data_IF_904940579748
#
_entry.id   IF_904940579748
#
_cell.length_a   1.000
_cell.length_b   1.000
_cell.length_c   1.000
_cell.angle_alpha   90.00
_cell.angle_beta   90.00
_cell.angle_gamma   90.00
#
_symmetry.space_group_name_H-M   'P 1'
#
loop_
_entity.id
_entity.type
_entity.pdbx_description
1 polymer ?
#
# COMPACT_ATOMS: atom_id res chain seq x y z
N UNK A 1 -18.31 1.63 6.86
CA UNK A 1 -17.01 1.39 6.86
C UNK A 1 -16.59 1.09 7.97
N UNK A 2 -17.71 1.49 9.52
CA UNK A 2 -17.40 1.33 11.16
C UNK A 2 -17.07 -0.18 11.04
N UNK A 3 -17.84 -1.39 10.39
CA UNK A 3 -17.56 -2.65 10.75
C UNK A 3 -16.09 -3.05 10.39
N UNK A 4 -15.58 -2.28 9.35
CA UNK A 4 -14.14 -3.07 9.14
C UNK A 4 -13.10 -2.30 10.01
N UNK A 5 -13.53 -1.38 10.87
CA UNK A 5 -12.75 -0.48 11.16
C UNK A 5 -12.69 -1.18 13.24
N UNK A 6 -13.80 -2.08 13.55
CA UNK A 6 -13.82 -2.83 14.39
C UNK A 6 -13.32 -3.89 14.41
N UNK A 7 -13.18 -4.44 13.48
CA UNK A 7 -13.03 -5.87 13.01
C UNK A 7 -11.13 -5.65 12.91
N UNK A 8 -10.55 -4.23 13.01
CA UNK A 8 -9.35 -4.33 12.59
C UNK A 8 -8.49 -4.52 11.06
N UNK A 9 -9.76 -4.68 9.88
CA UNK A 9 -9.52 -4.51 8.74
C UNK A 9 -9.27 -3.46 7.74
N UNK A 10 -9.76 -2.23 8.81
CA UNK A 10 -9.19 -0.87 8.18
C UNK A 10 -8.69 -0.14 9.42
N UNK A 11 -7.61 0.68 9.00
CA UNK A 11 -6.82 1.41 10.50
C UNK A 11 -6.27 0.18 11.27
N UNK A 12 -6.53 -1.07 11.11
CA UNK A 12 -5.73 -2.71 11.95
C UNK A 12 -3.90 -2.26 11.86
N UNK A 13 -3.02 -2.07 12.53
CA UNK A 13 -1.92 -1.92 12.50
C UNK A 13 -1.24 -0.82 12.84
N UNK A 14 -2.42 0.46 12.90
CA UNK A 14 -1.64 1.59 12.94
C UNK A 14 -0.61 1.74 14.24
N UNK A 15 0.09 2.53 14.62
CA UNK A 15 0.89 3.05 15.63
C UNK A 15 0.62 4.16 16.30
N UNK A 16 -0.08 3.34 18.07
CA UNK A 16 -0.39 4.69 18.59
C UNK A 16 0.70 5.48 19.43
N UNK A 17 0.06 6.84 19.38
CA UNK A 17 0.63 7.97 19.69
C UNK A 17 0.21 8.65 20.33
N UNK A 18 0.28 8.74 22.00
CA UNK A 18 -0.19 8.40 22.98
C UNK A 18 0.17 9.34 24.68
N UNK A 19 1.46 9.29 24.30
CA UNK A 19 2.57 10.10 25.28
C UNK A 19 2.46 11.64 24.52
N UNK A 20 2.32 12.79 26.07
CA UNK A 20 2.43 13.91 25.43
C UNK A 20 4.10 14.16 25.00
N UNK A 21 4.81 12.98 25.39
CA UNK A 21 6.06 13.22 24.82
C UNK A 21 6.65 12.90 23.13
N UNK A 22 5.45 12.22 22.69
CA UNK A 22 5.59 11.84 21.37
C UNK A 22 4.76 12.44 20.42
N UNK A 23 3.50 13.02 21.09
CA UNK A 23 2.61 13.70 20.31
C UNK A 23 3.82 15.41 20.19
N UNK A 24 4.01 15.94 21.32
CA UNK A 24 5.17 16.99 21.01
C UNK A 24 6.13 16.66 20.27
N UNK A 25 6.97 15.35 19.73
CA UNK A 25 7.92 15.25 18.43
C UNK A 25 6.92 15.11 17.36
N UNK A 26 5.86 14.33 17.08
CA UNK A 26 5.31 14.63 16.00
C UNK A 26 4.67 15.56 15.78
N UNK A 27 4.21 16.83 16.69
CA UNK A 27 4.09 18.39 16.27
C UNK A 27 5.38 18.91 15.84
N UNK A 28 6.49 18.43 16.31
CA UNK A 28 7.61 19.45 15.69
C UNK A 28 7.97 19.59 14.24
N UNK A 29 8.12 17.83 14.12
CA UNK A 29 8.06 17.29 12.92
C UNK A 29 6.78 17.73 11.84
N UNK A 30 5.49 17.78 11.97
CA UNK A 30 4.49 18.33 11.45
C UNK A 30 4.65 19.51 11.25
N UNK A 31 5.25 20.73 12.41
CA UNK A 31 5.15 22.10 12.26
C UNK A 31 6.73 22.06 11.00
N UNK A 32 7.84 21.31 11.04
CA UNK A 32 8.79 21.53 10.26
C UNK A 32 8.19 21.17 8.57
N UNK A 33 7.78 19.89 8.66
CA UNK A 33 7.11 19.60 7.65
C UNK A 33 5.66 20.67 6.74
N UNK A 34 5.29 20.95 7.28
CA UNK A 34 4.00 21.71 6.78
C UNK A 34 3.44 23.00 7.42
N UNK A 35 4.40 23.57 8.11
CA UNK A 35 4.13 25.13 9.62
C UNK A 35 2.85 24.70 10.23
N UNK A 36 2.03 23.45 9.98
CA UNK A 36 0.86 23.27 11.14
C UNK A 36 1.36 22.61 11.94
N UNK A 37 0.39 22.41 13.45
CA UNK A 37 0.30 21.15 14.56
C UNK A 37 -1.20 21.15 14.73
N UNK A 38 -1.42 19.81 15.25
CA UNK A 38 -2.39 19.00 15.36
C UNK A 38 -2.61 19.55 17.52
N UNK A 39 -3.58 19.59 17.61
CA UNK A 39 -4.47 20.06 19.29
C UNK A 39 -4.16 18.69 19.41
N UNK A 40 -4.34 17.32 19.17
CA UNK A 40 -5.05 16.29 19.19
C UNK A 40 -3.76 15.19 20.92
N UNK A 41 -4.24 14.87 21.79
CA UNK A 41 -3.56 14.55 22.38
C UNK A 41 -3.14 12.90 22.57
N UNK A 42 -3.51 12.57 21.47
CA UNK A 42 -3.56 11.13 21.13
C UNK A 42 -4.24 10.94 19.72
N UNK A 43 -3.35 9.89 18.47
CA UNK A 43 -3.61 9.57 17.51
C UNK A 43 -2.92 8.87 16.81
N UNK A 44 -2.95 7.97 15.47
CA UNK A 44 -2.75 6.77 14.95
C UNK A 44 -1.83 7.15 14.06
N UNK A 45 -0.53 6.95 13.29
CA UNK A 45 0.04 6.90 12.38
C UNK A 45 0.17 5.97 11.93
N UNK A 46 0.15 5.76 10.47
CA UNK A 46 0.61 4.77 9.51
C UNK A 46 2.19 4.49 9.22
N UNK A 47 2.94 3.83 8.37
CA UNK A 47 4.66 3.94 8.22
C UNK A 47 5.04 5.06 7.70
N UNK A 48 4.12 5.72 7.14
CA UNK A 48 4.82 7.28 6.38
C UNK A 48 4.21 8.54 7.85
N UNK A 49 3.91 8.19 8.97
CA UNK A 49 3.59 8.79 9.65
C UNK A 49 2.36 9.49 9.65
N UNK A 50 1.92 9.25 8.73
CA UNK A 50 0.50 9.76 8.21
C UNK A 50 -1.00 9.28 9.10
N UNK A 51 -1.50 10.29 10.04
CA UNK A 51 -2.73 9.91 10.92
C UNK A 51 -4.41 10.32 10.35
N UNK A 52 -5.01 9.17 10.14
CA UNK A 52 -6.63 9.99 9.58
C UNK A 52 -7.58 10.76 10.92
N UNK A 53 -6.66 10.69 11.72
CA UNK A 53 -7.49 11.63 12.64
C UNK A 53 -6.73 12.87 12.71
N UNK A 54 -5.33 13.37 12.31
CA UNK A 54 -4.91 14.48 12.42
C UNK A 54 -5.05 15.03 11.32
N UNK A 55 -5.57 14.14 9.79
CA UNK A 55 -5.96 14.72 8.68
C UNK A 55 -7.20 15.29 8.71
N UNK A 56 -7.89 14.86 9.39
CA UNK A 56 -9.90 14.71 9.62
C UNK A 56 -9.61 16.65 10.62
N UNK A 57 -8.68 16.59 11.77
CA UNK A 57 -8.89 17.21 11.81
C UNK A 57 -8.26 18.97 11.68
N UNK A 58 -7.37 18.66 11.12
CA UNK A 58 -6.96 19.86 9.37
C UNK A 58 -7.53 20.18 8.64
N UNK A 59 -8.44 19.43 8.23
CA UNK A 59 -9.19 19.25 7.48
C UNK A 59 -8.53 19.14 5.77
N UNK A 60 -7.84 18.16 5.98
CA UNK A 60 -6.81 17.48 4.90
C UNK A 60 -6.41 16.59 4.97
N UNK A 61 -6.67 15.81 4.31
CA UNK A 61 -6.11 14.50 3.86
C UNK A 61 -5.15 14.11 3.28
N UNK A 62 -4.51 15.02 2.73
CA UNK A 62 -3.14 14.35 2.14
C UNK A 62 -1.86 15.17 2.64
N UNK A 63 -2.06 16.08 4.23
CA UNK A 63 -1.16 16.77 5.00
C UNK A 63 0.35 16.35 5.24
N UNK A 64 0.28 14.94 4.44
CA UNK A 64 1.56 14.76 4.26
C UNK A 64 2.34 14.29 3.04
N UNK A 65 1.43 14.40 1.80
CA UNK A 65 1.35 13.92 0.36
C UNK A 65 0.77 15.18 -0.58
N UNK A 66 1.19 16.43 -0.39
CA UNK A 66 1.10 17.58 -1.03
C UNK A 66 0.72 16.77 -2.40
N UNK A 67 -0.17 17.56 -3.38
CA UNK A 67 -0.44 16.75 -4.79
C UNK A 67 -0.37 15.50 -4.99
N UNK A 68 -0.33 14.54 -3.92
CA UNK A 68 -0.16 13.21 -3.66
C UNK A 68 0.76 12.75 -4.76
N UNK A 69 1.76 13.66 -4.80
CA UNK A 69 3.37 13.57 -5.49
C UNK A 69 4.21 12.98 -4.89
N UNK A 70 4.87 13.71 -3.75
CA UNK A 70 5.91 13.71 -2.97
C UNK A 70 5.52 13.17 -1.84
N UNK A 71 5.66 12.31 -1.16
CA UNK A 71 4.95 11.83 -0.03
C UNK A 71 6.10 12.55 1.01
N UNK A 72 5.62 13.22 1.94
CA UNK A 72 6.59 13.58 3.52
C UNK A 72 6.31 12.18 4.47
N UNK A 73 7.04 12.35 5.31
CA UNK A 73 7.23 11.30 6.37
C UNK A 73 7.47 12.01 7.52
N UNK A 74 6.99 11.60 8.89
CA UNK A 74 7.14 11.27 9.99
C UNK A 74 7.47 9.86 10.71
N UNK A 75 8.69 9.91 11.28
CA UNK A 75 9.17 8.33 11.61
C UNK A 75 8.98 8.77 13.68
N UNK A 76 8.45 8.09 13.78
CA UNK A 76 8.64 8.46 15.65
C UNK A 76 9.40 6.92 16.33
N UNK A 77 8.95 5.95 15.69
CA UNK A 77 9.61 4.89 16.18
C UNK A 77 9.79 3.82 14.69
N UNK A 78 11.20 2.96 14.56
CA UNK A 78 10.98 1.73 13.82
C UNK A 78 10.18 0.66 13.59
N UNK A 79 9.04 0.57 14.66
CA UNK A 79 8.08 -0.01 14.79
C UNK A 79 7.05 0.06 13.67
N UNK A 80 7.05 1.25 12.98
CA UNK A 80 6.15 2.07 11.58
C UNK A 80 6.33 1.06 10.41
N UNK A 81 7.66 0.09 10.26
CA UNK A 81 7.40 -1.03 9.51
C UNK A 81 6.30 -1.73 9.06
N UNK A 82 5.80 -1.85 10.40
CA UNK A 82 4.64 -2.98 10.51
C UNK A 82 3.62 -2.21 9.89
N UNK A 83 2.94 -1.53 9.46
CA UNK A 83 1.88 -0.63 9.60
C UNK A 83 1.80 -0.15 7.86
N UNK A 84 0.53 0.14 8.07
CA UNK A 84 -0.03 -0.15 6.16
C UNK A 84 0.23 1.38 5.85
N UNK A 85 0.27 1.11 4.46
CA UNK A 85 0.37 3.07 4.11
C UNK A 85 -1.38 3.12 3.82
N UNK A 86 -1.71 4.37 4.25
CA UNK A 86 -3.27 4.88 3.75
C UNK A 86 -2.96 6.09 2.55
N UNK A 87 -3.90 6.50 2.02
CA UNK A 87 -3.86 7.29 1.17
C UNK A 87 -2.82 7.42 -0.14
N UNK A 88 -2.99 5.76 -0.78
CA UNK A 88 -1.65 5.52 -1.46
C UNK A 88 -1.42 6.15 -3.25
N UNK A 89 -0.88 6.89 -3.49
CA UNK A 89 -0.65 7.70 -4.55
C UNK A 89 0.08 7.30 -5.45
N UNK A 90 1.02 5.86 -4.86
CA UNK A 90 1.96 5.35 -5.94
C UNK A 90 2.16 3.88 -5.19
N UNK A 91 2.13 3.07 -5.78
CA UNK A 91 2.48 1.06 -5.60
C UNK A 91 3.66 1.41 -4.92
N UNK A 92 4.74 2.03 -4.94
CA UNK A 92 6.35 1.90 -4.69
C UNK A 92 6.31 2.49 -3.25
N UNK A 93 6.00 3.59 -2.74
CA UNK A 93 5.60 4.44 -1.53
C UNK A 93 5.91 3.41 -0.47
N UNK A 94 5.46 2.38 -0.39
CA UNK A 94 4.83 1.31 1.30
C UNK A 94 6.40 0.62 1.34
N UNK A 95 6.71 0.17 0.10
CA UNK A 95 7.82 -0.90 -0.40
C UNK A 95 9.31 0.34 0.15
N UNK A 96 9.39 1.12 -0.50
CA UNK A 96 10.44 1.98 -0.42
C UNK A 96 10.64 2.58 1.05
N UNK A 97 9.67 3.10 1.43
CA UNK A 97 9.59 3.56 3.29
C UNK A 97 9.74 2.47 4.41
N UNK A 98 9.18 1.05 4.25
CA UNK A 98 9.46 -0.05 4.69
C UNK A 98 11.26 -0.31 4.76
N UNK A 99 11.93 -0.58 3.63
CA UNK A 99 13.66 -0.49 3.20
C UNK A 99 14.24 0.26 3.93
N UNK A 100 13.93 1.62 3.30
CA UNK A 100 14.92 2.58 4.05
C UNK A 100 14.57 2.49 6.15
N UNK A 101 13.31 2.23 6.21
CA UNK A 101 13.35 1.84 8.18
C UNK A 101 14.04 0.58 8.06
N UNK A 102 14.43 -0.37 7.60
CA UNK A 102 15.40 -1.49 7.68
C UNK A 102 16.37 -1.36 7.41
N UNK A 103 17.09 -0.96 6.27
CA UNK A 103 18.46 -0.80 6.17
C UNK A 103 19.04 0.40 7.50
N UNK A 104 17.98 1.31 7.83
CA UNK A 104 18.75 2.46 8.74
C UNK A 104 17.67 2.03 10.08
N UNK A 105 18.01 0.85 10.74
CA UNK A 105 16.97 0.40 11.53
C UNK A 105 17.87 1.05 12.68
N UNK A 106 19.06 1.04 13.22
CA UNK A 106 19.84 0.92 14.16
C UNK A 106 20.07 2.65 14.37
N UNK A 107 20.39 3.38 13.42
CA UNK A 107 20.76 4.50 13.22
C UNK A 107 19.15 5.22 13.72
N UNK A 108 18.11 4.55 13.17
CA UNK A 108 16.43 5.36 13.28
C UNK A 108 16.26 5.20 14.69
N UNK A 109 16.85 4.10 15.13
CA UNK A 109 16.47 3.94 16.22
C UNK A 109 16.63 4.82 17.59
N UNK A 110 18.06 5.32 17.46
CA UNK A 110 18.81 5.76 18.16
C UNK A 110 18.25 7.17 17.89
N UNK A 111 18.37 7.76 16.74
CA UNK A 111 17.55 9.35 16.53
C UNK A 111 15.94 8.92 16.92
N UNK A 112 15.29 8.53 16.55
CA UNK A 112 13.45 8.23 17.72
C UNK A 112 13.22 8.29 19.03
N UNK A 113 14.56 7.89 19.79
CA UNK A 113 14.86 8.01 20.84
C UNK A 113 14.48 9.01 21.30
N UNK A 114 15.23 10.02 20.70
CA UNK A 114 15.17 11.32 21.21
C UNK A 114 14.07 12.25 20.64
N UNK A 115 14.13 12.32 19.43
CA UNK A 115 13.46 12.98 18.35
C UNK A 115 13.03 12.77 17.04
N UNK A 116 11.45 12.94 16.34
CA UNK A 116 11.16 12.57 15.22
C UNK A 116 12.44 12.96 13.91
N UNK A 117 12.35 11.58 13.36
CA UNK A 117 12.99 12.06 12.01
C UNK A 117 11.98 12.17 11.02
N UNK A 118 11.73 13.95 10.38
CA UNK A 118 11.37 13.79 9.15
C UNK A 118 11.61 13.76 7.96
N UNK A 119 10.55 13.68 6.64
CA UNK A 119 11.74 13.16 5.48
C UNK A 119 10.47 13.43 4.27
N UNK A 120 11.12 13.11 2.85
CA UNK A 120 10.24 13.07 1.84
C UNK A 120 10.42 12.03 0.94
N UNK A 121 10.05 11.40 0.46
CA UNK A 121 10.30 10.71 -0.68
C UNK A 121 10.40 11.42 -1.96
N UNK A 122 11.61 12.27 -2.30
CA UNK A 122 11.82 13.20 -3.60
C UNK A 122 11.74 12.39 -4.79
N UNK A 123 11.33 12.97 -5.67
CA UNK A 123 10.67 12.55 -7.06
C UNK A 123 11.35 14.23 -7.99
N UNK A 124 11.48 13.62 -9.23
CA UNK A 124 12.14 15.12 -10.08
C UNK A 124 10.77 15.87 -10.14
N UNK A 125 9.82 15.21 -9.64
CA UNK A 125 8.13 15.74 -10.05
C UNK A 125 7.64 16.56 -9.04
N UNK A 126 7.31 17.62 -9.28
CA UNK A 126 6.72 18.52 -7.74
C UNK A 126 4.99 18.33 -7.72
N UNK A 127 4.20 18.07 -8.92
CA UNK A 127 2.92 17.93 -9.69
C UNK A 127 2.99 17.28 -10.24
N UNK A 128 1.80 16.24 -10.23
CA UNK A 128 0.83 15.38 -10.83
C UNK A 128 -0.10 15.89 -12.01
N UNK A 129 -0.04 17.12 -12.30
CA UNK A 129 -1.16 17.98 -13.18
C UNK A 129 -1.59 17.41 -14.64
N UNK A 130 -0.79 16.84 -15.10
CA UNK A 130 -0.32 16.72 -16.75
C UNK A 130 0.09 15.13 -16.49
N UNK A 131 -0.43 14.12 -17.30
CA UNK A 131 0.01 12.89 -17.96
C UNK A 131 1.54 12.80 -18.22
N UNK A 132 2.08 13.91 -19.02
CA UNK A 132 3.43 13.84 -19.44
C UNK A 132 4.54 14.03 -18.39
N UNK A 133 4.09 14.23 -16.78
CA UNK A 133 4.74 14.34 -15.84
C UNK A 133 4.80 12.88 -15.21
N UNK A 134 4.13 12.07 -15.84
CA UNK A 134 4.45 10.62 -15.32
C UNK A 134 5.92 10.22 -15.93
N UNK A 135 6.36 10.60 -16.97
CA UNK A 135 7.46 10.20 -17.75
C UNK A 135 8.73 10.88 -16.84
N UNK A 136 8.76 12.01 -15.88
CA UNK A 136 9.58 12.38 -15.46
C UNK A 136 9.79 11.75 -14.18
N UNK A 137 8.97 10.69 -13.60
CA UNK A 137 8.75 9.52 -12.58
C UNK A 137 10.15 8.24 -12.76
N UNK A 138 11.29 8.69 -12.74
CA UNK A 138 12.02 7.41 -13.04
C UNK A 138 12.79 7.21 -11.73
N UNK A 139 13.06 8.03 -10.91
CA UNK A 139 13.82 7.93 -9.33
C UNK A 139 13.25 8.86 -8.24
N UNK A 140 12.91 7.55 -6.83
CA UNK A 140 12.68 8.26 -5.83
C UNK A 140 14.41 8.33 -5.36
N UNK A 141 14.37 9.92 -4.68
CA UNK A 141 15.19 9.83 -3.41
C UNK A 141 14.80 9.79 -2.14
N UNK A 142 15.02 9.35 -1.08
CA UNK A 142 15.05 9.34 0.03
C UNK A 142 15.92 10.25 0.90
N UNK A 143 15.14 11.72 1.11
CA UNK A 143 15.90 12.32 2.15
C UNK A 143 15.26 12.73 3.45
N UNK A 144 16.04 12.61 4.90
CA UNK A 144 15.63 12.29 5.96
C UNK A 144 16.63 13.01 7.07
N UNK A 145 16.24 13.44 7.87
CA UNK A 145 17.02 14.32 8.89
C UNK A 145 16.04 14.12 10.15
N UNK A 146 16.78 14.50 11.37
CA UNK A 146 15.72 15.24 12.60
C UNK A 146 15.26 16.49 12.58
N UNK A 147 13.92 17.61 12.75
CA UNK A 147 13.61 18.53 13.30
C UNK A 147 14.55 19.49 13.51
N UNK A 148 15.43 19.06 14.30
CA UNK A 148 16.79 19.90 14.49
C UNK A 148 18.26 19.87 13.47
N UNK A 149 17.65 19.14 12.39
CA UNK A 149 18.99 19.28 11.42
C UNK A 149 20.21 18.35 11.88
N UNK A 150 20.31 17.38 12.66
CA UNK A 150 21.09 16.36 13.55
C UNK A 150 22.12 15.83 12.35
N UNK A 151 21.50 15.03 11.64
CA UNK A 151 21.99 14.31 10.57
C UNK A 151 22.83 15.17 9.63
N UNK A 152 22.59 16.34 8.76
CA UNK A 152 23.17 17.64 8.27
C UNK A 152 23.96 17.91 9.57
N UNK A 153 24.12 18.05 10.50
CA UNK A 153 24.91 18.65 11.15
C UNK A 153 26.36 17.66 11.23
N UNK A 154 25.95 16.20 11.51
CA UNK A 154 26.67 15.31 12.39
C UNK A 154 27.41 15.21 10.53
N UNK A 155 27.48 15.32 9.44
CA UNK A 155 27.45 14.87 8.09
C UNK A 155 28.64 16.17 8.16
N UNK A 156 28.54 17.27 8.09
CA UNK A 156 29.33 18.30 8.34
C UNK A 156 30.43 18.12 8.88
N UNK A 157 30.28 17.91 10.37
CA UNK A 157 31.19 17.66 11.24
C UNK A 157 32.17 16.43 10.84
N UNK A 158 31.77 15.27 10.05
CA UNK A 158 32.73 14.33 9.89
C UNK A 158 33.01 15.05 8.61
N UNK A 159 32.54 15.72 7.81
CA UNK A 159 33.50 16.73 6.58
C UNK A 159 34.38 17.56 7.21
N UNK A 160 34.31 18.29 8.19
CA UNK A 160 35.34 18.89 8.69
C UNK A 160 36.72 18.38 9.32
N UNK A 161 36.25 17.40 9.89
CA UNK A 161 36.95 16.34 10.70
C UNK A 161 38.04 15.72 8.99
N UNK A 162 37.46 15.25 8.21
CA UNK A 162 38.33 14.52 7.31
C UNK A 162 39.22 15.71 6.77
N UNK A 163 38.88 16.93 6.91
CA UNK A 163 39.87 17.85 6.31
C UNK A 163 40.86 18.14 7.49
N UNK A 164 40.44 18.30 8.39
CA UNK A 164 41.43 18.55 9.51
C UNK A 164 42.68 17.43 9.56
N UNK A 165 42.39 16.37 8.97
CA UNK A 165 42.95 15.27 9.09
C UNK A 165 43.85 15.11 7.99
N UNK A 166 43.45 15.73 6.85
CA UNK A 166 43.78 14.75 5.44
C UNK A 166 44.07 16.62 4.85
N UNK A 167 44.29 18.24 5.03
CA UNK A 167 44.77 18.98 5.01
C UNK A 167 46.01 19.19 5.42
N UNK A 168 47.07 19.85 4.50
CA UNK A 168 48.09 19.70 4.87
C UNK A 168 48.83 20.39 6.23
N UNK A 169 47.71 22.06 6.50
CA UNK A 169 47.62 23.00 7.18
C UNK A 169 46.40 22.95 8.28
N UNK A 170 45.83 21.66 8.31
CA UNK A 170 44.11 21.54 8.72
C UNK A 170 44.30 21.48 10.21
N UNK A 171 45.67 21.07 10.67
CA UNK A 171 45.39 20.86 12.38
C UNK A 171 45.67 22.03 12.78
N UNK A 172 46.31 23.11 12.33
CA UNK A 172 46.30 24.66 12.76
C UNK A 172 45.38 25.35 12.71
N UNK A 173 44.49 25.35 11.61
CA UNK A 173 43.48 25.93 11.05
C UNK A 173 42.45 25.69 12.67
N UNK A 174 42.13 27.52 13.26
CA UNK A 174 41.64 28.10 14.32
C UNK A 174 40.45 28.18 13.70
N UNK A 175 40.26 28.75 12.51
CA UNK A 175 39.07 28.79 12.07
C UNK A 175 38.15 27.28 12.24
N UNK A 176 39.16 26.31 11.26
CA UNK A 176 38.32 24.99 11.34
C UNK A 176 38.02 24.54 12.52
N UNK A 177 38.65 24.36 13.43
CA UNK A 177 38.85 23.77 14.75
C UNK A 177 37.53 24.76 15.42
N UNK A 178 37.38 25.48 15.40
CA UNK A 178 36.27 26.79 15.95
C UNK A 178 34.78 25.96 15.64
N UNK A 179 34.81 26.16 14.15
CA UNK A 179 33.43 25.56 13.35
C UNK A 179 33.30 23.88 13.71
N UNK A 180 34.30 23.12 13.69
CA UNK A 180 33.82 21.96 14.32
C UNK A 180 33.79 21.81 15.95
N UNK A 181 34.15 22.46 17.28
CA UNK A 181 33.40 23.03 18.40
C UNK A 181 32.72 23.19 18.43
N UNK A 182 31.79 24.41 17.40
CA UNK A 182 30.56 24.71 17.68
C UNK A 182 29.55 23.64 16.92
N UNK A 183 30.10 22.78 15.94
CA UNK A 183 28.78 21.71 15.48
C UNK A 183 29.40 20.35 16.12
N UNK A 184 30.05 20.48 17.29
CA UNK A 184 30.25 19.14 18.65
C UNK A 184 29.38 19.47 19.19
N UNK A 185 28.77 20.74 19.61
CA UNK A 185 27.59 21.18 21.07
C UNK A 185 26.81 20.64 20.58
N UNK A 186 25.99 20.82 18.80
CA UNK A 186 24.90 20.40 18.47
C UNK A 186 24.67 18.96 18.16
N UNK A 187 25.79 17.80 17.92
CA UNK A 187 26.00 16.51 17.41
C UNK A 187 26.03 15.56 18.33
N UNK A 188 27.33 16.02 19.37
CA UNK A 188 27.78 15.04 20.56
C UNK A 188 29.16 14.37 19.58
N UNK A 189 29.34 13.47 20.12
CA UNK A 189 30.73 12.54 19.90
C UNK A 189 30.41 11.81 18.12
N UNK A 190 30.30 12.32 17.13
CA UNK A 190 29.81 11.84 15.79
C UNK A 190 31.28 10.54 15.60
N UNK A 191 31.85 10.77 15.99
CA UNK A 191 33.29 9.66 16.31
C UNK A 191 32.87 8.27 16.34
N UNK A 192 32.32 8.14 17.73
CA UNK A 192 32.19 6.94 18.17
C UNK A 192 30.25 6.62 17.88
N UNK A 193 29.64 7.42 17.61
CA UNK A 193 28.29 7.30 17.25
C UNK A 193 27.47 7.88 15.66
N UNK A 194 28.42 7.44 14.75
CA UNK A 194 28.33 7.88 13.66
C UNK A 194 26.53 8.00 13.12
N UNK A 195 25.50 9.21 13.44
CA UNK A 195 24.50 9.51 12.81
C UNK A 195 24.10 9.33 11.53
N UNK A 196 24.80 8.65 10.51
CA UNK A 196 24.54 9.05 9.52
C UNK A 196 23.00 7.99 8.64
N UNK A 197 22.46 8.91 8.03
CA UNK A 197 21.54 7.80 7.60
C UNK A 197 22.00 7.53 6.31
N UNK A 198 21.55 6.57 5.64
CA UNK A 198 22.29 5.94 4.11
C UNK A 198 21.14 6.62 3.05
N UNK A 199 21.94 7.21 2.22
CA UNK A 199 21.19 7.74 1.16
C UNK A 199 21.07 6.37 0.27
N UNK A 200 19.60 6.35 -0.08
CA UNK A 200 18.58 5.46 -0.51
C UNK A 200 18.10 6.23 -1.49
N UNK A 201 18.22 5.31 -3.00
CA UNK A 201 18.04 5.31 -4.37
C UNK A 201 17.30 4.82 -5.13
N UNK A 202 16.02 4.61 -5.48
CA UNK A 202 14.79 3.60 -5.99
C UNK A 202 15.06 4.03 -7.34
N UNK A 203 14.89 3.12 -8.31
CA UNK A 203 14.41 2.87 -10.00
C UNK A 203 13.06 2.60 -9.81
N UNK A 204 12.09 3.55 -10.38
CA UNK A 204 10.71 3.64 -11.05
C UNK A 204 10.27 2.67 -11.97
N UNK A 205 10.54 2.07 -12.73
CA UNK A 205 10.56 1.71 -13.77
C UNK A 205 8.45 1.23 -14.14
N UNK A 206 8.38 0.24 -13.25
CA UNK A 206 7.34 0.15 -12.72
C UNK A 206 6.23 0.37 -11.94
N UNK A 207 5.04 0.91 -12.04
CA UNK A 207 4.25 1.44 -10.87
C UNK A 207 2.85 1.83 -11.39
N UNK A 208 2.10 1.41 -10.06
CA UNK A 208 0.79 1.96 -10.04
C UNK A 208 0.89 3.52 -9.70
N UNK A 209 -0.48 4.35 -10.20
CA UNK A 209 -0.60 5.14 -9.75
C UNK A 209 -1.69 5.49 -9.51
N UNK A 210 -2.37 6.42 -8.59
CA UNK A 210 -4.03 6.71 -8.06
C UNK A 210 -4.62 7.56 -9.11
N UNK A 211 -3.77 8.60 -9.64
CA UNK A 211 -3.45 9.66 -10.52
C UNK A 211 -4.31 9.15 -12.50
N UNK A 212 -4.89 10.05 -12.95
CA UNK A 212 -5.39 9.49 -14.42
C UNK A 212 -6.50 8.38 -14.38
N UNK A 213 -7.85 8.23 -13.56
CA UNK A 213 -8.28 7.07 -13.74
C UNK A 213 -7.57 5.75 -12.48
N UNK A 214 -6.52 5.70 -11.90
CA UNK A 214 -5.57 4.84 -11.98
C UNK A 214 -4.69 3.99 -12.99
N UNK A 215 -3.47 4.25 -13.05
CA UNK A 215 -3.34 4.06 -14.11
C UNK A 215 -1.83 2.87 -13.60
N UNK A 216 -1.51 2.14 -14.56
CA UNK A 216 -0.20 1.34 -14.45
C UNK A 216 0.79 1.73 -15.22
N UNK A 217 1.63 1.55 -14.88
CA UNK A 217 2.63 2.19 -16.14
C UNK A 217 3.94 0.75 -16.09
N UNK A 218 3.53 0.19 -16.95
CA UNK A 218 5.30 -0.60 -17.37
C UNK A 218 6.01 -0.21 -18.43
N UNK A 219 7.17 -0.15 -17.64
CA UNK A 219 8.28 0.74 -18.69
C UNK A 219 9.60 -0.35 -19.20
N UNK A 220 9.68 -1.41 -18.30
CA UNK A 220 10.52 -1.99 -18.52
C UNK A 220 10.41 -3.80 -19.83
N UNK A 221 9.08 -3.26 -20.02
CA UNK A 221 8.09 -4.46 -20.92
C UNK A 221 9.12 -3.96 -22.44
N UNK A 222 8.99 -4.85 -23.50
CA UNK A 222 9.54 -4.71 -24.97
C UNK A 222 8.93 -3.66 -25.48
N UNK A 223 7.43 -3.23 -25.13
CA UNK A 223 6.62 -2.23 -25.71
C UNK A 223 6.33 -1.48 -24.15
N UNK A 224 7.07 -0.54 -23.92
CA UNK A 224 6.22 0.56 -22.99
C UNK A 224 4.63 0.90 -23.01
N UNK A 225 4.06 0.66 -21.88
CA UNK A 225 2.62 -0.08 -22.06
C UNK A 225 1.86 0.77 -20.89
N UNK A 226 0.79 1.46 -21.19
CA UNK A 226 0.06 2.18 -20.23
C UNK A 226 -1.36 2.08 -19.61
N UNK A 227 -1.56 0.83 -19.00
CA UNK A 227 -2.66 0.63 -18.42
C UNK A 227 -4.04 1.76 -17.55
N UNK A 228 -5.26 2.05 -18.24
CA UNK A 228 -5.59 3.41 -17.47
C UNK A 228 -7.15 3.23 -17.72
N UNK A 229 -7.71 4.01 -16.42
CA UNK A 229 -9.15 4.10 -16.93
C UNK A 229 -9.67 5.35 -17.64
N UNK A 230 -8.59 6.41 -17.97
CA UNK A 230 -8.36 7.73 -18.99
C UNK A 230 -7.66 7.45 -20.07
N UNK A 231 -7.75 6.86 -20.94
CA UNK A 231 -6.98 6.58 -22.40
C UNK A 231 -6.79 7.77 -22.92
N UNK A 232 -7.73 8.41 -23.22
CA UNK A 232 -7.65 9.84 -24.32
C UNK A 232 -6.52 10.68 -23.64
N UNK A 233 -6.51 10.99 -22.32
CA UNK A 233 -5.25 12.11 -21.29
C UNK A 233 -4.00 10.99 -21.54
N UNK A 234 -3.94 9.93 -21.55
CA UNK A 234 -3.01 9.08 -21.58
C UNK A 234 -1.93 8.99 -23.02
N UNK A 235 -2.89 9.05 -23.66
CA UNK A 235 -2.38 9.02 -25.52
C UNK A 235 -1.48 10.31 -25.45
N UNK A 236 -2.14 11.69 -24.87
CA UNK A 236 -1.57 12.99 -25.69
C UNK A 236 0.23 12.70 -24.93
N UNK A 237 0.18 12.14 -24.01
CA UNK A 237 1.38 11.90 -22.97
C UNK A 237 2.79 11.25 -23.41
N UNK A 238 3.11 10.61 -24.66
CA UNK A 238 4.14 9.91 -25.00
C UNK A 238 4.27 8.98 -24.01
N UNK A 239 3.69 7.95 -23.30
CA UNK A 239 4.35 7.25 -21.86
C UNK A 239 4.66 5.58 -22.91
N UNK A 240 3.80 5.81 -24.37
CA UNK A 240 4.15 4.47 -25.14
C UNK A 240 2.72 3.96 -25.42
N UNK A 241 2.44 2.52 -25.68
CA UNK A 241 1.29 2.21 -26.08
C UNK A 241 0.39 2.25 -24.38
N UNK A 242 -1.13 2.92 -24.83
CA UNK A 242 -1.98 2.91 -24.41
C UNK A 242 -3.47 1.63 -24.48
N UNK A 243 -3.37 1.26 -23.22
CA UNK A 243 -4.34 0.05 -22.88
C UNK A 243 -5.82 0.59 -22.19
N UNK A 244 -6.64 0.98 -22.31
CA UNK A 244 -8.07 1.17 -21.49
C UNK A 244 -8.07 0.07 -20.92
N UNK A 245 -8.20 0.09 -19.34
CA UNK A 245 -9.18 -0.85 -18.57
C UNK A 245 -10.11 -2.26 -19.27
N UNK A 246 -10.54 -1.38 -19.64
CA UNK A 246 -12.21 -2.18 -20.72
C UNK A 246 -11.64 -3.21 -21.86
N UNK A 247 -10.70 -2.57 -22.55
CA UNK A 247 -9.90 -3.58 -23.47
C UNK A 247 -9.61 -5.08 -23.00
N UNK A 248 -10.34 -6.13 -22.50
CA UNK A 248 -9.88 -7.06 -22.16
C UNK A 248 -9.18 -8.08 -23.18
N UNK A 249 -9.12 -7.81 -24.33
CA UNK A 249 -8.80 -9.11 -25.51
C UNK A 249 -7.09 -8.23 -25.76
N UNK A 250 -7.09 -6.59 -25.46
CA UNK A 250 -5.41 -6.19 -25.53
C UNK A 250 -4.74 -6.40 -24.36
N UNK A 251 -5.47 -6.31 -23.25
CA UNK A 251 -5.11 -6.48 -21.92
C UNK A 251 -4.54 -7.87 -21.57
N UNK A 252 -5.30 -9.09 -22.31
CA UNK A 252 -4.76 -10.23 -22.53
C UNK A 252 -3.78 -10.73 -22.63
N UNK A 253 -3.96 -10.18 -24.04
CA UNK A 253 -2.56 -10.43 -24.86
C UNK A 253 -1.02 -9.81 -24.06
N UNK A 254 -1.23 -8.38 -23.65
CA UNK A 254 0.07 -7.69 -23.22
C UNK A 254 0.68 -8.35 -21.81
N UNK A 255 -1.10 -8.88 -21.05
CA UNK A 255 -0.29 -9.63 -20.02
C UNK A 255 0.79 -11.01 -19.98
N UNK A 256 0.10 -12.16 -21.28
CA UNK A 256 0.44 -13.18 -21.44
C UNK A 256 1.95 -13.14 -22.64
N UNK A 257 1.70 -11.63 -23.39
CA UNK A 257 3.03 -11.60 -24.21
C UNK A 257 4.46 -11.26 -23.46
N UNK A 258 4.38 -10.53 -22.37
CA UNK A 258 5.46 -9.96 -21.54
C UNK A 258 5.38 -10.90 -20.39
N UNK A 259 4.97 -12.50 -20.27
CA UNK A 259 4.84 -13.64 -19.26
C UNK A 259 4.61 -12.70 -17.49
N UNK A 260 3.74 -11.99 -18.09
CA UNK A 260 3.23 -11.07 -16.53
C UNK A 260 2.23 -12.21 -15.62
N UNK A 261 1.73 -12.95 -16.47
CA UNK A 261 0.53 -13.78 -15.75
C UNK A 261 0.91 -15.37 -16.29
N UNK A 262 0.27 -16.20 -15.19
CA UNK A 262 -0.08 -18.09 -15.38
C UNK A 262 -1.28 -18.29 -15.07
N UNK A 263 -1.84 -19.60 -15.68
CA UNK A 263 -2.89 -20.04 -15.52
C UNK A 263 -2.61 -20.78 -13.96
N UNK A 264 -3.90 -20.20 -13.13
CA UNK A 264 -3.86 -20.87 -11.41
C UNK A 264 -3.59 -22.33 -12.15
N UNK A 265 -4.36 -23.17 -12.63
CA UNK A 265 -4.09 -24.73 -12.57
C UNK A 265 -2.71 -24.87 -13.35
N UNK A 266 -1.56 -24.39 -13.74
CA UNK A 266 -0.75 -24.60 -13.71
C UNK A 266 0.63 -24.35 -13.08
N UNK A 267 0.00 -23.53 -11.77
CA UNK A 267 1.37 -22.79 -10.72
C UNK A 267 1.56 -24.24 -10.10
N UNK A 268 2.86 -24.49 -9.68
CA UNK A 268 3.50 -25.25 -9.05
C UNK A 268 2.98 -25.24 -7.61
N UNK A 269 2.62 -26.23 -6.53
CA UNK A 269 2.74 -25.91 -5.26
C UNK A 269 1.59 -25.49 -4.67
N UNK A 270 0.72 -25.14 -5.33
CA UNK A 270 -1.33 -24.64 -5.05
C UNK A 270 -2.30 -25.30 -5.55
N UNK A 271 -3.25 -25.92 -4.54
CA UNK A 271 -4.64 -25.80 -4.49
C UNK A 271 -5.15 -25.13 -5.24
N UNK A 272 -4.82 -25.67 -6.78
CA UNK A 272 -5.55 -24.76 -7.52
C UNK A 272 -7.30 -24.67 -7.46
N UNK A 273 -7.73 -26.01 -6.99
CA UNK A 273 -9.18 -25.85 -7.10
C UNK A 273 -9.62 -25.42 -5.73
N UNK A 274 -8.75 -25.64 -4.79
CA UNK A 274 -9.08 -24.71 -3.12
C UNK A 274 -9.75 -23.19 -3.82
N UNK A 275 -8.24 -22.61 -4.63
CA UNK A 275 -8.68 -21.48 -4.79
C UNK A 275 -9.75 -20.69 -5.61
N UNK A 276 -10.18 -21.57 -6.83
CA UNK A 276 -11.10 -21.23 -7.49
C UNK A 276 -12.50 -21.69 -7.18
N UNK A 277 -12.73 -22.72 -6.13
CA UNK A 277 -13.80 -22.79 -5.27
C UNK A 277 -14.05 -21.63 -4.42
N UNK A 278 -13.23 -20.62 -3.57
CA UNK A 278 -13.34 -19.70 -2.91
C UNK A 278 -13.82 -18.29 -4.02
N UNK A 279 -13.18 -17.94 -5.76
CA UNK A 279 -13.63 -17.10 -6.07
C UNK A 279 -14.57 -17.12 -6.60
N UNK A 280 -15.51 -18.84 -7.00
CA UNK A 280 -16.55 -19.20 -6.94
C UNK A 280 -17.95 -18.62 -5.86
N UNK A 281 -17.63 -18.79 -4.90
CA UNK A 281 -18.15 -18.50 -3.51
C UNK A 281 -18.50 -17.10 -3.16
N UNK A 282 -17.44 -16.17 -4.03
CA UNK A 282 -17.69 -14.52 -3.47
C UNK A 282 -18.52 -14.31 -4.90
N UNK A 283 -18.26 -14.81 -6.12
CA UNK A 283 -19.10 -14.98 -7.51
C UNK A 283 -20.81 -14.87 -6.64
N UNK A 284 -20.66 -15.61 -6.28
CA UNK A 284 -22.63 -16.45 -5.43
C UNK A 284 -22.67 -15.54 -4.54
N UNK A 285 -21.52 -14.22 -3.71
CA UNK A 285 -22.24 -13.83 -2.86
C UNK A 285 -22.53 -12.05 -3.96
N UNK A 286 -21.91 -11.94 -4.57
CA UNK A 286 -21.98 -10.75 -5.31
C UNK A 286 -23.11 -10.80 -6.02
N UNK A 287 -23.91 -12.08 -6.59
CA UNK A 287 -24.91 -12.98 -7.27
C UNK A 287 -26.20 -12.27 -5.93
N UNK A 288 -25.56 -12.83 -4.90
CA UNK A 288 -27.03 -12.54 -3.85
C UNK A 288 -27.10 -11.44 -3.48
N UNK A 289 -26.12 -10.55 -3.59
CA UNK A 289 -26.34 -8.99 -3.28
C UNK A 289 -27.12 -8.69 -4.25
N UNK A 290 -27.08 -8.80 -5.91
CA UNK A 290 -27.75 -8.14 -7.01
C UNK A 290 -29.51 -9.02 -6.64
N UNK A 291 -29.62 -9.77 -6.19
CA UNK A 291 -30.80 -10.79 -6.40
C UNK A 291 -31.50 -9.63 -4.86
N UNK A 292 -30.72 -9.00 -4.25
CA UNK A 292 -31.63 -8.57 -2.95
C UNK A 292 -31.34 -9.60 -1.46
N UNK A 293 -30.55 -10.42 -1.90
CA UNK A 293 -30.33 -11.66 -0.88
C UNK A 293 -29.86 -11.43 0.34
N UNK A 294 -30.47 -12.11 1.64
CA UNK A 294 -29.75 -11.46 3.03
C UNK A 294 -28.84 -12.72 3.06
N UNK A 295 -27.58 -12.15 3.05
CA UNK A 295 -26.28 -12.91 3.74
C UNK A 295 -25.55 -13.08 5.21
N UNK A 296 -26.42 -11.83 5.75
CA UNK A 296 -26.25 -11.67 7.20
C UNK A 296 -26.20 -12.46 8.28
N UNK A 297 -24.24 -13.43 8.59
CA UNK A 297 -24.44 -14.47 9.53
C UNK A 297 -24.12 -15.65 8.46
N UNK A 298 -24.29 -15.76 6.91
CA UNK A 298 -24.08 -16.70 6.33
C UNK A 298 -22.68 -17.46 6.54
N UNK A 299 -22.49 -18.61 6.47
CA UNK A 299 -21.76 -19.71 6.32
C UNK A 299 -21.08 -20.14 5.24
N UNK A 300 -20.03 -20.71 4.66
CA UNK A 300 -19.33 -21.15 3.77
C UNK A 300 -20.39 -22.54 3.25
N UNK A 301 -20.97 -23.02 4.23
CA UNK A 301 -21.97 -24.06 3.81
C UNK A 301 -23.32 -23.09 2.96
N UNK A 302 -23.89 -22.30 3.53
CA UNK A 302 -25.21 -21.72 3.21
C UNK A 302 -24.78 -20.99 1.67
N UNK A 303 -23.73 -20.47 1.49
CA UNK A 303 -23.38 -19.90 0.07
C UNK A 303 -23.54 -21.44 -0.99
N UNK A 304 -22.80 -22.06 -0.40
CA UNK A 304 -22.72 -23.42 -1.41
C UNK A 304 -24.20 -24.08 -1.82
N UNK A 305 -25.03 -23.40 -0.31
CA UNK A 305 -26.38 -24.11 -0.67
C UNK A 305 -26.93 -23.48 -1.59
N UNK A 306 -26.65 -21.89 -1.43
CA UNK A 306 -27.44 -20.81 -2.78
C UNK A 306 -26.83 -21.02 -3.89
N UNK A 307 -25.69 -20.95 -3.76
CA UNK A 307 -25.20 -21.46 -5.51
C UNK A 307 -25.86 -22.77 -5.87
N UNK A 308 -26.53 -23.82 -5.10
CA UNK A 308 -26.73 -25.15 -5.34
C UNK A 308 -28.79 -24.73 -6.15
N UNK A 309 -28.79 -23.85 -5.26
CA UNK A 309 -30.32 -23.18 -5.25
C UNK A 309 -30.68 -22.40 -6.72
N UNK A 310 -29.50 -21.56 -6.82
CA UNK A 310 -29.76 -20.70 -7.69
C UNK A 310 -28.59 -20.92 -8.89
N UNK A 311 -28.77 -22.46 -8.92
CA UNK A 311 -27.56 -22.31 -10.24
C UNK A 311 -27.72 -22.11 -11.59
N UNK A 312 -28.90 -22.01 -11.77
CA UNK A 312 -29.39 -21.68 -13.00
C UNK A 312 -29.32 -19.98 -12.92
N UNK A 313 -29.25 -18.95 -12.19
CA UNK A 313 -29.10 -17.70 -12.48
C UNK A 313 -27.83 -17.06 -12.03
N UNK A 314 -26.85 -18.06 -11.67
CA UNK A 314 -25.51 -17.68 -11.54
C UNK A 314 -25.10 -17.40 -13.11
N UNK A 315 -24.04 -15.96 -12.56
CA UNK A 315 -23.35 -15.70 -13.73
C UNK A 315 -22.63 -16.42 -14.53
N UNK A 316 -22.33 -16.24 -15.66
CA UNK A 316 -21.17 -17.04 -16.78
C UNK A 316 -19.98 -17.39 -16.37
N UNK A 317 -19.70 -16.19 -15.61
CA UNK A 317 -18.20 -16.35 -14.64
C UNK A 317 -18.20 -17.96 -13.84
N UNK A 318 -19.48 -17.84 -12.72
CA UNK A 318 -19.32 -18.64 -12.26
C UNK A 318 -19.42 -20.29 -13.01
N UNK A 319 -20.12 -20.34 -14.11
CA UNK A 319 -20.55 -21.48 -14.37
C UNK A 319 -18.74 -22.32 -14.93
N UNK A 320 -18.26 -20.72 -15.71
CA UNK A 320 -16.94 -21.09 -16.62
C UNK A 320 -15.85 -21.53 -15.68
N UNK A 321 -16.05 -21.19 -14.38
CA UNK A 321 -14.80 -21.26 -12.95
C UNK A 321 -15.07 -23.34 -12.56
N UNK A 322 -16.51 -22.95 -12.48
CA UNK A 322 -16.88 -24.56 -12.08
C UNK A 322 -16.49 -25.72 -13.13
N UNK A 323 -16.52 -25.69 -14.28
CA UNK A 323 -16.05 -26.16 -15.24
C UNK A 323 -14.44 -26.45 -15.09
N UNK A 324 -13.99 -25.31 -14.85
CA UNK A 324 -12.56 -25.56 -14.89
C UNK A 324 -12.02 -26.05 -13.77
N UNK A 325 -13.04 -25.74 -12.48
CA UNK A 325 -12.60 -26.79 -10.67
C UNK A 325 -12.81 -28.47 -11.47
N UNK A 326 -14.20 -28.96 -12.26
CA UNK A 326 -14.76 -30.28 -12.67
C UNK A 326 -13.53 -30.82 -13.55
N UNK A 327 -12.83 -30.31 -14.26
CA UNK A 327 -11.59 -30.49 -14.93
C UNK A 327 -10.11 -30.72 -13.99
N UNK A 328 -10.23 -29.92 -13.20
CA UNK A 328 -9.23 -30.09 -12.44
C UNK A 328 -8.92 -31.27 -11.37
N UNK A 329 -10.17 -31.44 -10.53
CA UNK A 329 -11.12 -32.76 -9.54
C UNK A 329 -11.20 -33.77 -10.47
N UNK A 330 -12.10 -33.83 -11.65
CA UNK A 330 -12.29 -35.00 -12.15
C UNK A 330 -12.15 -35.20 -13.30
N UNK A 331 -10.99 -34.45 -13.46
CA UNK A 331 -10.71 -35.17 -15.10
C UNK A 331 -11.62 -35.10 -16.38
N UNK A 332 -12.59 -34.20 -16.14
CA UNK A 332 -13.35 -33.34 -16.89
C UNK A 332 -12.84 -32.83 -18.42
N UNK A 333 -13.59 -32.35 -18.96
CA UNK A 333 -13.64 -31.41 -20.36
C UNK A 333 -12.60 -30.29 -19.86
N UNK A 334 -11.17 -29.99 -20.77
CA UNK A 334 -11.13 -28.35 -20.36
C UNK A 334 -11.98 -27.37 -20.94
N UNK A 335 -12.35 -26.66 -20.03
CA UNK A 335 -12.99 -25.32 -21.01
C UNK A 335 -12.68 -24.37 -21.96
N UNK A 336 -12.95 -23.97 -22.69
CA UNK A 336 -12.97 -22.91 -23.82
C UNK A 336 -13.09 -22.04 -22.86
N UNK A 337 -12.05 -20.85 -22.61
CA UNK A 337 -12.42 -19.63 -21.87
C UNK A 337 -11.19 -18.83 -22.91
N UNK A 338 -11.76 -18.04 -23.37
CA UNK A 338 -11.07 -16.95 -24.22
C UNK A 338 -10.86 -15.29 -23.63
N UNK A 339 -10.41 -14.46 -24.17
CA UNK A 339 -9.88 -13.40 -22.98
C UNK A 339 -11.33 -12.28 -23.08
N UNK A 340 -12.39 -12.33 -24.21
CA UNK A 340 -13.42 -11.57 -23.84
C UNK A 340 -14.45 -11.99 -22.76
N UNK A 341 -14.24 -13.47 -22.24
CA UNK A 341 -15.05 -14.11 -21.60
C UNK A 341 -14.57 -13.69 -20.11
N UNK A 342 -16.09 -13.20 -19.26
CA UNK A 342 -15.78 -12.71 -17.67
C UNK A 342 -14.67 -13.79 -16.47
N UNK A 343 -14.98 -14.76 -16.72
CA UNK A 343 -14.19 -15.53 -16.05
C UNK A 343 -12.27 -15.86 -16.31
N UNK A 344 -12.18 -15.18 -17.40
CA UNK A 344 -10.78 -15.21 -18.00
C UNK A 344 -9.66 -14.92 -17.06
N UNK A 345 -9.71 -13.43 -16.12
CA UNK A 345 -9.25 -13.06 -15.19
C UNK A 345 -9.18 -13.94 -14.26
N UNK A 346 -10.08 -14.69 -13.71
CA UNK A 346 -10.06 -15.22 -12.60
C UNK A 346 -9.33 -16.47 -12.54
N UNK A 347 -9.34 -17.02 -13.44
CA UNK A 347 -8.26 -17.97 -14.31
C UNK A 347 -7.12 -17.44 -14.01
N UNK A 348 -6.26 -16.39 -14.30
CA UNK A 348 -5.02 -15.95 -14.03
C UNK A 348 -4.71 -15.48 -12.97
N UNK A 349 -3.37 -15.69 -12.37
CA UNK A 349 -2.66 -15.34 -11.30
C UNK A 349 -1.02 -14.61 -11.94
N UNK A 350 -0.61 -13.65 -11.29
CA UNK A 350 0.37 -13.11 -11.57
C UNK A 350 1.72 -14.39 -11.50
N UNK A 351 2.39 -14.46 -12.65
CA UNK A 351 4.09 -15.22 -12.52
C UNK A 351 5.15 -14.82 -11.13
N UNK A 352 5.92 -15.75 -10.99
CA UNK A 352 6.95 -15.35 -10.71
C UNK A 352 8.21 -14.04 -11.04
N UNK A 353 7.59 -13.05 -10.65
CA UNK A 353 8.91 -11.62 -11.32
C UNK A 353 9.92 -10.61 -10.67
N UNK A 354 10.01 -9.48 -10.51
CA UNK A 354 10.10 -8.56 -9.67
C UNK A 354 8.55 -7.52 -9.51
N UNK A 355 7.77 -7.55 -10.50
CA UNK A 355 6.23 -7.13 -10.17
C UNK A 355 5.29 -7.44 -10.09
N UNK A 356 5.37 -8.71 -9.36
CA UNK A 356 4.29 -9.48 -8.99
C UNK A 356 3.41 -8.87 -8.46
N UNK A 357 3.39 -8.16 -7.63
CA UNK A 357 2.32 -7.53 -6.80
C UNK A 357 1.97 -6.33 -7.25
N UNK A 358 2.91 -5.45 -8.62
CA UNK A 358 1.78 -4.57 -9.26
C UNK A 358 0.65 -5.17 -10.30
N UNK A 359 1.19 -6.59 -10.70
CA UNK A 359 0.00 -7.57 -11.50
C UNK A 359 -0.77 -7.96 -10.91
N UNK A 360 -0.91 -8.72 -9.67
CA UNK A 360 -1.51 -8.81 -8.55
C UNK A 360 -2.58 -7.72 -8.42
N UNK A 361 -2.21 -6.59 -8.36
CA UNK A 361 -2.74 -5.45 -7.96
C UNK A 361 -3.98 -5.10 -9.00
N UNK A 362 -3.17 -4.98 -10.54
CA UNK A 362 -3.81 -5.11 -11.90
C UNK A 362 -5.44 -6.40 -11.87
N UNK A 363 -4.44 -7.27 -11.45
CA UNK A 363 -5.78 -8.65 -11.40
C UNK A 363 -6.79 -8.28 -10.70
N UNK A 364 -6.82 -7.78 -9.62
CA UNK A 364 -7.70 -7.96 -8.22
C UNK A 364 -8.59 -6.67 -8.97
N UNK A 365 -8.16 -5.58 -9.50
CA UNK A 365 -9.07 -4.71 -10.09
C UNK A 365 -9.44 -5.15 -11.69
N UNK A 366 -9.18 -5.96 -12.29
CA UNK A 366 -9.97 -6.76 -12.86
C UNK A 366 -10.95 -7.87 -12.62
N UNK A 367 -10.89 -8.66 -11.47
CA UNK A 367 -11.69 -9.42 -10.66
C UNK A 367 -12.59 -9.13 -9.87
N UNK A 368 -13.43 -8.09 -9.46
CA UNK A 368 -13.60 -7.53 -8.62
C UNK A 368 -14.39 -8.06 -7.45
N UNK A 369 -15.01 -8.93 -7.77
CA UNK A 369 -15.74 -9.89 -7.21
C UNK A 369 -14.89 -10.83 -6.16
N UNK A 370 -13.75 -11.12 -7.19
CA UNK A 370 -12.31 -11.58 -5.92
C UNK A 370 -12.39 -10.64 -4.10
N UNK A 371 -13.15 -10.62 -3.57
CA UNK A 371 -13.51 -9.76 -2.14
C UNK A 371 -11.58 -9.84 -1.80
N UNK A 372 -11.29 -10.84 -1.78
CA UNK A 372 -10.08 -11.10 -0.65
C UNK A 372 -8.93 -11.20 -1.17
N UNK A 373 -8.90 -11.57 -2.76
CA UNK A 373 -7.77 -10.52 -3.34
C UNK A 373 -7.40 -8.74 -3.73
N UNK A 374 -8.93 -8.53 -3.90
CA UNK A 374 -8.57 -7.01 -3.74
C UNK A 374 -8.40 -6.53 -2.88
N UNK A 375 -8.93 -6.84 -1.19
CA UNK A 375 -8.49 -6.56 0.05
C UNK A 375 -7.14 -6.58 0.50
N UNK A 376 -6.42 -8.07 -0.39
CA UNK A 376 -4.98 -7.79 -0.43
C UNK A 376 -4.13 -6.65 -0.97
N UNK A 377 -4.22 -7.17 -2.40
CA UNK A 377 -3.93 -6.07 -3.49
C UNK A 377 -3.97 -5.07 -3.64
N UNK A 378 -5.11 -5.11 -3.57
CA UNK A 378 -5.84 -3.07 -3.45
C UNK A 378 -6.43 -2.88 -2.73
N UNK A 379 -6.14 -2.33 -1.93
CA UNK A 379 -7.05 -1.72 -0.62
C UNK A 379 -8.11 -0.53 -0.86
N UNK A 380 -6.94 0.52 -1.66
CA UNK A 380 -7.84 1.67 -1.70
C UNK A 380 -9.28 1.23 -2.40
N UNK A 381 -8.98 0.32 -3.83
CA UNK A 381 -10.03 0.02 -4.54
C UNK A 381 -11.22 -0.60 -3.65
N UNK A 382 -10.86 -1.69 -2.75
CA UNK A 382 -12.11 -2.53 -1.85
C UNK A 382 -12.01 -1.48 -0.93
N UNK A 383 -11.97 -0.40 -0.33
CA UNK A 383 -12.78 0.64 0.44
C UNK A 383 -13.85 1.54 -0.22
N UNK A 384 -13.58 2.08 -2.00
CA UNK A 384 -14.20 2.53 -2.26
C UNK A 384 -15.54 1.59 -3.04
N UNK A 385 -15.18 0.44 -2.86
CA UNK A 385 -16.13 -0.64 -3.89
C UNK A 385 -17.12 -1.15 -2.50
N UNK A 386 -16.82 -1.55 -1.28
CA UNK A 386 -16.90 -1.64 -0.10
C UNK A 386 -18.34 -0.60 0.53
N UNK A 387 -17.86 0.38 0.17
CA UNK A 387 -18.75 1.59 1.08
C UNK A 387 -19.89 1.39 -0.07
N UNK A 388 -20.34 1.13 -1.76
CA UNK A 388 -21.44 1.08 -1.87
C UNK A 388 -21.93 -0.05 -1.76
N UNK A 389 -21.68 -1.04 -1.41
CA UNK A 389 -22.37 -2.51 -1.10
C UNK A 389 -23.66 -2.20 -0.12
N UNK A 390 -24.61 -3.53 -0.05
CA UNK A 390 -25.52 -3.72 1.01
C UNK A 390 -25.39 -4.07 2.02
N UNK A 391 -25.88 -3.41 3.25
CA UNK A 391 -25.08 -3.78 4.73
C UNK A 391 -24.99 -5.01 4.66
N UNK A 392 -25.74 -6.56 4.24
CA UNK A 392 -26.00 -7.85 4.21
C UNK A 392 -23.92 -8.40 3.64
N UNK A 393 -23.99 -8.03 2.54
CA UNK A 393 -22.89 -8.18 1.68
C UNK A 393 -21.33 -7.44 2.84
N UNK A 394 -22.14 -6.20 3.24
CA UNK A 394 -20.86 -5.73 3.81
C UNK A 394 -20.37 -6.89 5.09
N UNK A 395 -21.23 -7.07 5.83
CA UNK A 395 -21.43 -8.02 6.67
C UNK A 395 -20.60 -9.39 6.33
N UNK A 396 -21.19 -10.24 5.40
CA UNK A 396 -20.51 -11.46 5.36
C UNK A 396 -19.17 -11.00 4.72
N UNK A 397 -18.53 -10.37 3.67
CA UNK A 397 -17.36 -9.96 3.91
C UNK A 397 -16.34 -9.71 4.68
N UNK A 398 -16.74 -8.73 5.75
CA UNK A 398 -16.18 -8.22 6.45
C UNK A 398 -15.67 -9.43 7.67
N UNK A 399 -17.26 -10.09 8.04
CA UNK A 399 -16.86 -11.69 9.00
C UNK A 399 -15.91 -12.32 8.43
N UNK A 400 -16.13 -12.51 7.07
CA UNK A 400 -15.26 -13.43 6.54
C UNK A 400 -13.35 -13.05 6.82
N UNK A 401 -13.08 -11.89 6.33
CA UNK A 401 -12.33 -11.60 6.52
C UNK A 401 -11.32 -11.57 7.50
N UNK A 402 -12.57 -11.20 8.43
CA UNK A 402 -11.75 -11.00 10.21
C UNK A 402 -11.73 -12.81 10.87
N UNK A 403 -12.74 -13.36 10.57
CA UNK A 403 -12.45 -15.20 10.91
C UNK A 403 -11.61 -16.03 10.04
N UNK A 404 -11.29 -15.54 8.29
CA UNK A 404 -10.52 -16.33 7.44
C UNK A 404 -9.57 -15.77 7.48
N UNK A 405 -8.77 -14.60 6.95
CA UNK A 405 -8.06 -13.80 6.33
C UNK A 405 -6.72 -13.50 7.71
N UNK A 406 -7.58 -12.52 9.02
CA UNK A 406 -6.74 -12.20 9.85
C UNK A 406 -6.21 -13.17 10.59
N UNK A 407 -6.37 -14.74 10.66
CA UNK A 407 -6.36 -15.45 11.66
C UNK A 407 -5.02 -16.22 11.00
N UNK A 408 -5.12 -16.59 9.81
CA UNK A 408 -3.77 -16.61 8.72
C UNK A 408 -3.63 -15.84 7.68
N UNK A 409 -2.74 -14.61 8.07
CA UNK A 409 -2.41 -13.74 7.06
C UNK A 409 -1.20 -14.69 5.95
N UNK A 410 -0.07 -15.24 6.60
CA UNK A 410 0.91 -15.83 6.18
C UNK A 410 0.31 -17.27 5.13
N UNK A 411 -0.09 -18.23 5.69
CA UNK A 411 -0.76 -19.19 5.22
C UNK A 411 -1.57 -18.83 4.03
N UNK A 412 -2.37 -17.88 3.97
CA UNK A 412 -3.46 -17.63 3.30
C UNK A 412 -2.66 -17.07 1.83
N UNK A 413 -1.86 -16.06 2.09
CA UNK A 413 -0.87 -15.28 0.99
C UNK A 413 -0.20 -16.78 0.51
N UNK A 414 0.86 -17.29 0.71
CA UNK A 414 1.35 -19.07 0.85
C UNK A 414 0.42 -19.44 -0.47
N UNK A 415 -1.19 -19.68 0.11
CA UNK A 415 -2.09 -20.25 -0.79
C UNK A 415 -2.17 -19.63 -2.42
N UNK A 416 -2.43 -18.28 -2.11
CA UNK A 416 -2.76 -17.56 -2.94
C UNK A 416 -1.43 -17.23 -4.07
N UNK A 417 -0.47 -16.94 -3.42
CA UNK A 417 0.97 -16.38 -4.70
C UNK A 417 2.33 -17.44 -4.51
N UNK A 418 1.99 -18.62 -3.79
CA UNK A 418 3.38 -19.50 -3.44
C UNK A 418 4.14 -19.13 -2.59
N UNK A 419 5.36 -19.23 -2.98
CA UNK A 419 6.79 -19.19 -2.32
C UNK A 419 7.35 -17.43 -2.73
N UNK A 420 6.24 -17.18 -2.13
CA UNK A 420 6.90 -15.71 -1.95
C UNK A 420 8.06 -15.66 -0.76
N UNK A 421 8.81 -14.99 -1.21
CA UNK A 421 10.45 -14.88 0.01
C UNK A 421 9.81 -14.34 1.65
N UNK A 422 9.33 -14.90 2.25
CA UNK A 422 9.41 -14.40 3.76
C UNK A 422 8.90 -13.28 3.70
N UNK A 423 7.87 -12.69 3.82
CA UNK A 423 7.38 -11.40 4.23
C UNK A 423 6.92 -12.23 6.17
N UNK A 424 7.70 -12.30 6.50
CA UNK A 424 7.25 -13.02 7.71
C UNK A 424 7.08 -11.15 8.30
N UNK A 425 5.57 -11.20 9.23
CA UNK A 425 5.53 -10.43 9.77
C UNK A 425 5.93 -10.52 11.07
N UNK A 426 6.59 -10.32 12.15
CA UNK A 426 6.39 -10.74 13.71
C UNK A 426 5.31 -11.15 14.58
N UNK A 427 5.08 -12.20 15.03
CA UNK A 427 4.06 -12.18 15.77
C UNK A 427 3.35 -11.01 15.84
N UNK A 428 1.77 -11.05 16.09
CA UNK A 428 0.84 -9.82 16.75
C UNK A 428 1.42 -9.23 17.65
N UNK A 429 1.20 -7.81 18.51
CA UNK A 429 1.46 -7.44 18.92
C UNK A 429 0.20 -7.98 20.33
N UNK A 430 0.66 -7.77 21.42
CA UNK A 430 -0.99 -8.05 22.43
C UNK A 430 -1.87 -6.78 22.26
N UNK A 431 -3.18 -7.54 22.30
CA UNK A 431 -4.08 -6.75 21.44
C UNK A 431 -3.91 -5.51 22.90
N UNK A 432 -4.26 -3.94 22.18
CA UNK A 432 -4.00 -3.15 23.27
C UNK A 432 -5.83 -3.03 23.87
N UNK A 433 -4.96 -2.59 24.78
CA UNK A 433 -6.66 -2.14 26.27
C UNK A 433 -7.19 -1.22 25.01
N UNK A 434 -8.52 -1.34 25.54
CA UNK A 434 -9.26 -0.62 24.17
C UNK A 434 -9.08 1.36 24.12
N UNK A 435 -9.27 1.46 23.51
CA UNK A 435 -10.47 1.78 22.76
C UNK A 435 -11.01 1.66 21.18
N UNK A 436 -10.86 0.98 20.78
CA UNK A 436 -11.24 1.01 19.18
C UNK A 436 -12.80 2.05 18.37
N UNK A 437 -13.07 1.86 19.61
CA UNK A 437 -14.69 3.17 19.37
C UNK A 437 -14.17 4.27 19.60
N UNK A 438 -12.99 4.77 19.81
CA UNK A 438 -12.45 6.30 20.17
C UNK A 438 -12.02 6.60 18.64
N UNK A 439 -11.35 6.03 17.67
CA UNK A 439 -11.06 6.26 16.84
C UNK A 439 -12.33 6.14 15.58
N UNK A 440 -13.64 5.16 15.49
CA UNK A 440 -14.79 5.70 14.51
C UNK A 440 -15.05 6.58 14.93
N UNK A 441 -15.34 7.54 16.82
CA UNK A 441 -16.06 8.73 16.83
C UNK A 441 -14.87 10.03 16.60
N UNK A 442 -13.59 10.00 16.72
CA UNK A 442 -12.95 10.86 15.94
C UNK A 442 -12.64 11.05 14.38
N UNK A 443 -12.35 9.97 13.89
CA UNK A 443 -12.56 10.09 12.35
C UNK A 443 -14.04 10.47 11.45
N UNK A 444 -14.65 10.18 12.62
CA UNK A 444 -16.24 9.71 11.43
C UNK A 444 -16.08 8.49 10.57
N UNK A 445 -17.45 8.15 10.11
CA UNK A 445 -17.46 7.25 8.75
C UNK A 445 -15.99 7.82 7.42
N UNK A 446 -15.99 8.59 7.61
CA UNK A 446 -14.63 9.20 6.55
C UNK A 446 -15.33 9.48 5.24
N UNK A 447 -15.39 10.89 4.69
CA UNK A 447 -15.36 11.52 3.29
C UNK A 447 -16.03 12.02 2.82
N UNK A 448 -16.40 13.37 3.38
CA UNK A 448 -17.93 14.36 2.63
C UNK A 448 -19.07 13.72 2.67
N UNK A 449 -19.87 14.58 3.67
CA UNK A 449 -21.29 14.63 3.35
C UNK A 449 -21.21 16.13 3.98
N UNK A 450 -21.84 16.56 2.52
CA UNK A 450 -21.91 18.24 3.15
C UNK A 450 -22.87 18.51 4.40
N UNK A 451 -22.56 18.66 5.29
CA UNK A 451 -23.25 19.78 6.37
C UNK A 451 -24.04 20.97 5.51
N UNK A 452 -25.16 20.86 5.37
CA UNK A 452 -25.82 21.91 4.77
C UNK A 452 -25.97 22.57 5.93
N UNK A 453 -25.56 23.96 6.08
CA UNK A 453 -25.46 24.50 7.06
C UNK A 453 -27.40 25.24 7.03
N UNK A 454 -27.76 24.91 7.69
CA UNK A 454 -28.74 26.04 7.96
C UNK A 454 -28.60 27.14 9.31
#
# INVERSE_FOLDING_TARGET
MQRLIRLGLMFGNLIPVDSPALVDRYNRALKHLTGRQTALTDFHIDISGFSPEVGDELDDPLYLNENGCNRQFILLTTGQKTAPLLNTSFSTSRGILRQFIEENEAQLFALTARDAVAGELLNSVFSVTNPDRLNDIRRIEVEADTTTGLVRDAEKLGQLSDRFLTEEDGWFDDVLIAEMITMAKSTGDVTRNPVRLKKMVFEQENFWTAHFGGSYLFRSTATPTVITGEPDKMEAAGLGAVIAKGHVNKLARFLTDNALVEPIVKARGIDASAILRQKMDFIVVDAAQGAGMDLTGATRRDIRMLARRHADDLPEEYHALRRLVAWAEDGGEWPRITSDHPAYFYTLRASAHKDTDLVNMLLAELTPKDVRQLFICHKELFYRLYATWTETKKSYVADFLATEYAVDKAGTRAALFGHEPAMEPPPPPPPPAAPKDDLIARVGPWGAVRKERT
#
